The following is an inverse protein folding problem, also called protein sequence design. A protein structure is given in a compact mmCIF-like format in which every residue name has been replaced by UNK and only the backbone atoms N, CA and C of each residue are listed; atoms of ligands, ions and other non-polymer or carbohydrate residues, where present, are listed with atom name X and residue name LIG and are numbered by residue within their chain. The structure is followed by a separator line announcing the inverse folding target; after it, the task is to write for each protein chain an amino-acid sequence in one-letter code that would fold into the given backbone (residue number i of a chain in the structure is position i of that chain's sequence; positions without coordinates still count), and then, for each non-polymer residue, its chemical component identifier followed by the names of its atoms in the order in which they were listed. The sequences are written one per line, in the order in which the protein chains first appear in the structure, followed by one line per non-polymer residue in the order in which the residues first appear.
data_IF_076879384432
#
_entry.id   IF_076879384432
#
_cell.length_a   1.000
_cell.length_b   1.000
_cell.length_c   1.000
_cell.angle_alpha   90.00
_cell.angle_beta   90.00
_cell.angle_gamma   90.00
#
_symmetry.space_group_name_H-M   'P 1'
#
loop_
_entity.id
_entity.type
_entity.pdbx_description
1 polymer ?
#
# COMPACT_ATOMS: atom_id res chain seq x y z
N UNK A 1 -20.23 -4.55 60.27
CA UNK A 1 -19.32 -4.43 58.94
C UNK A 1 -19.57 -3.60 57.97
N UNK A 2 -18.80 -2.65 57.96
CA UNK A 2 -18.46 -1.25 57.18
C UNK A 2 -18.43 -1.44 56.18
N UNK A 3 -18.83 -0.72 55.28
CA UNK A 3 -18.77 -0.13 53.21
C UNK A 3 -16.79 -0.18 53.32
N UNK A 4 -16.05 0.03 54.25
CA UNK A 4 -14.21 -0.05 54.19
C UNK A 4 -13.61 -1.62 54.07
N UNK A 5 -14.38 -2.58 54.40
CA UNK A 5 -13.53 -3.86 54.23
C UNK A 5 -14.10 -4.52 53.26
N UNK A 6 -14.91 -3.94 52.01
CA UNK A 6 -15.14 -4.53 50.61
C UNK A 6 -14.36 -4.29 49.49
N UNK A 7 -13.14 -3.29 50.19
CA UNK A 7 -12.46 -2.49 49.11
C UNK A 7 -11.05 -2.68 48.81
N UNK A 8 -11.01 -3.66 50.04
CA UNK A 8 -9.25 -3.92 50.48
C UNK A 8 -8.64 -5.55 49.64
N UNK A 9 -9.95 -6.11 48.61
CA UNK A 9 -10.20 -7.22 47.96
C UNK A 9 -9.48 -7.04 46.56
N UNK A 10 -10.21 -5.79 46.04
CA UNK A 10 -10.15 -5.89 44.83
C UNK A 10 -8.44 -5.28 43.85
N UNK A 11 -7.42 -4.76 44.70
CA UNK A 11 -5.95 -4.37 44.59
C UNK A 11 -4.74 -5.20 43.97
N UNK A 12 -5.08 -6.59 44.23
CA UNK A 12 -4.74 -7.47 44.57
C UNK A 12 -4.42 -8.64 42.80
N UNK A 13 -4.51 -7.77 41.71
CA UNK A 13 -4.49 -9.02 40.64
C UNK A 13 -3.91 -8.13 39.26
N UNK A 14 -2.98 -6.86 39.50
CA UNK A 14 -2.33 -6.57 38.36
C UNK A 14 -1.06 -6.09 39.14
N UNK A 15 -0.55 -7.27 39.12
CA UNK A 15 1.10 -7.90 38.77
C UNK A 15 1.28 -8.11 37.92
N UNK A 16 1.61 -7.10 36.81
CA UNK A 16 2.13 -7.49 35.52
C UNK A 16 3.41 -8.33 36.13
N UNK A 17 3.22 -9.45 35.22
CA UNK A 17 4.54 -9.77 35.14
C UNK A 17 5.14 -9.51 34.36
N UNK A 18 6.82 -8.11 35.09
CA UNK A 18 7.49 -8.24 33.83
C UNK A 18 8.27 -9.85 33.99
N UNK A 19 8.18 -10.50 33.20
CA UNK A 19 8.92 -11.79 32.88
C UNK A 19 10.44 -11.08 32.56
N UNK A 20 11.04 -11.23 33.83
CA UNK A 20 12.54 -10.56 33.66
C UNK A 20 13.49 -11.76 32.91
N UNK A 21 14.16 -11.20 31.86
CA UNK A 21 14.62 -12.72 30.80
C UNK A 21 15.06 -13.33 31.97
N UNK A 22 15.41 -14.30 31.33
CA UNK A 22 16.13 -15.88 32.24
C UNK A 22 17.79 -14.99 32.22
N UNK A 23 18.63 -15.69 33.09
CA UNK A 23 19.82 -15.45 32.89
C UNK A 23 20.79 -16.47 31.64
N UNK A 24 20.25 -17.31 31.08
CA UNK A 24 19.84 -18.27 30.33
C UNK A 24 20.13 -17.68 28.82
N UNK A 25 18.55 -17.04 28.38
CA UNK A 25 18.14 -15.83 27.65
C UNK A 25 19.31 -14.59 27.56
N UNK A 26 20.00 -14.29 28.90
CA UNK A 26 20.82 -13.22 28.41
C UNK A 26 22.03 -13.51 28.12
N UNK A 27 22.96 -14.55 28.09
CA UNK A 27 23.83 -15.04 27.79
C UNK A 27 23.63 -15.65 26.57
N UNK A 28 22.69 -16.51 25.55
CA UNK A 28 22.45 -16.55 24.75
C UNK A 28 22.56 -15.03 23.77
N UNK A 29 21.60 -14.37 24.60
CA UNK A 29 21.56 -12.43 23.59
C UNK A 29 22.93 -12.30 23.54
N UNK A 30 23.84 -12.38 24.58
CA UNK A 30 25.16 -11.72 24.30
C UNK A 30 25.68 -12.90 23.38
N UNK A 31 26.23 -13.91 23.21
CA UNK A 31 26.66 -14.51 22.06
C UNK A 31 26.16 -14.25 20.75
N UNK A 32 24.63 -14.26 20.99
CA UNK A 32 24.19 -13.76 19.24
C UNK A 32 24.31 -12.06 19.06
N UNK A 33 24.33 -11.40 19.87
CA UNK A 33 24.91 -9.90 19.83
C UNK A 33 26.94 -10.20 19.15
N UNK A 34 27.20 -10.99 19.98
CA UNK A 34 28.69 -11.00 19.40
C UNK A 34 29.12 -12.04 18.13
N UNK A 35 27.66 -11.93 17.32
CA UNK A 35 27.73 -13.13 15.97
C UNK A 35 28.71 -14.54 16.46
N UNK A 36 28.58 -14.87 17.15
CA UNK A 36 28.96 -16.37 17.84
C UNK A 36 27.69 -17.49 17.47
N UNK A 37 27.43 -17.88 16.33
CA UNK A 37 26.53 -18.45 15.35
C UNK A 37 26.33 -19.60 16.70
N UNK A 38 27.31 -20.46 16.39
CA UNK A 38 27.31 -21.99 16.91
C UNK A 38 26.95 -21.95 18.24
N UNK A 39 27.68 -20.91 19.03
CA UNK A 39 27.80 -20.81 20.61
C UNK A 39 26.31 -20.36 21.02
N UNK A 40 25.85 -19.11 20.35
CA UNK A 40 24.37 -18.36 20.77
C UNK A 40 23.28 -19.93 19.96
N UNK A 41 22.87 -20.54 19.07
CA UNK A 41 22.54 -22.00 19.12
C UNK A 41 22.40 -22.45 20.09
N UNK A 42 23.35 -23.32 20.08
CA UNK A 42 23.31 -24.01 21.32
C UNK A 42 22.79 -23.41 22.26
N UNK A 43 22.90 -22.03 23.23
CA UNK A 43 22.16 -21.52 24.23
C UNK A 43 21.04 -21.38 23.94
N UNK A 44 20.44 -20.78 22.53
CA UNK A 44 19.24 -21.02 22.74
C UNK A 44 18.46 -21.97 22.66
N UNK A 45 19.07 -23.17 21.81
CA UNK A 45 17.94 -24.65 22.61
C UNK A 45 17.60 -24.70 23.72
N UNK A 46 18.73 -24.73 24.41
CA UNK A 46 18.75 -24.35 26.38
C UNK A 46 17.51 -23.85 26.50
N UNK A 47 17.58 -22.57 25.93
CA UNK A 47 16.49 -21.62 26.48
C UNK A 47 14.93 -21.95 25.84
N UNK A 48 14.86 -22.56 24.79
CA UNK A 48 13.55 -22.74 23.96
C UNK A 48 12.98 -24.34 24.96
N UNK A 49 13.94 -25.29 25.30
CA UNK A 49 13.35 -26.22 26.23
C UNK A 49 13.00 -25.76 27.54
N UNK A 50 13.87 -24.94 28.30
CA UNK A 50 13.31 -24.70 29.21
C UNK A 50 11.82 -23.65 29.46
N UNK A 51 11.86 -23.16 28.51
CA UNK A 51 11.10 -21.53 27.84
C UNK A 51 10.12 -22.14 26.46
N UNK A 52 9.69 -23.38 26.51
CA UNK A 52 9.41 -23.37 24.73
C UNK A 52 8.14 -22.20 24.77
N UNK A 53 7.48 -21.59 25.13
CA UNK A 53 6.56 -20.52 24.62
C UNK A 53 7.22 -19.14 24.51
N UNK A 54 8.46 -19.02 24.66
CA UNK A 54 9.26 -18.07 24.61
C UNK A 54 9.24 -17.75 23.14
N UNK A 55 8.94 -16.77 21.98
CA UNK A 55 8.65 -16.80 20.69
C UNK A 55 9.99 -15.78 20.32
N UNK A 56 10.35 -15.36 21.42
CA UNK A 56 11.77 -14.35 20.77
C UNK A 56 12.97 -15.55 20.61
N UNK A 57 13.12 -16.19 21.86
CA UNK A 57 14.24 -17.32 21.85
C UNK A 57 14.49 -17.92 20.05
N UNK A 58 13.06 -18.83 20.08
CA UNK A 58 12.73 -19.35 18.83
C UNK A 58 13.27 -18.79 17.88
N UNK A 59 13.02 -17.32 17.40
CA UNK A 59 13.23 -16.40 16.35
C UNK A 59 14.34 -16.25 16.14
N UNK A 60 15.38 -16.13 17.42
CA UNK A 60 16.92 -15.73 17.26
C UNK A 60 17.45 -17.19 16.88
N UNK A 61 16.98 -18.30 17.88
CA UNK A 61 17.61 -19.53 17.54
C UNK A 61 17.80 -20.03 15.60
N UNK A 62 16.81 -19.75 15.64
CA UNK A 62 16.48 -19.67 13.87
C UNK A 62 17.10 -19.20 13.18
N UNK A 63 17.76 -17.77 13.64
CA UNK A 63 18.39 -16.46 12.84
C UNK A 63 19.93 -17.63 12.97
N UNK A 64 20.10 -18.14 13.91
CA UNK A 64 21.55 -18.73 14.55
C UNK A 64 21.46 -19.55 13.68
N UNK A 65 20.98 -20.21 13.39
CA UNK A 65 21.32 -21.40 12.64
C UNK A 65 20.80 -21.24 10.93
N UNK A 66 20.16 -20.38 10.61
CA UNK A 66 20.22 -19.87 9.52
C UNK A 66 21.38 -19.10 8.75
N UNK A 67 22.71 -18.30 9.56
CA UNK A 67 23.93 -17.93 9.56
C UNK A 67 24.95 -19.11 9.38
N UNK A 68 24.46 -20.35 10.16
CA UNK A 68 25.39 -21.77 10.10
C UNK A 68 25.15 -22.28 8.71
N UNK A 69 23.98 -22.37 8.07
CA UNK A 69 23.66 -23.14 6.82
C UNK A 69 22.54 -24.26 7.17
N UNK A 70 21.69 -24.22 8.22
CA UNK A 70 21.04 -25.17 8.49
C UNK A 70 19.61 -25.24 8.42
N UNK A 71 19.62 -24.85 7.78
CA UNK A 71 17.91 -24.21 7.12
C UNK A 71 17.05 -25.13 7.37
N UNK A 72 17.24 -26.86 7.39
CA UNK A 72 15.71 -27.23 7.81
C UNK A 72 15.17 -26.87 9.18
N UNK A 73 16.51 -27.11 10.30
CA UNK A 73 15.95 -26.42 11.35
C UNK A 73 15.63 -25.33 12.01
N UNK A 74 16.70 -24.13 11.31
CA UNK A 74 15.60 -22.86 10.91
C UNK A 74 14.73 -22.25 10.86
N UNK A 75 14.49 -23.31 9.62
CA UNK A 75 12.67 -22.95 9.19
C UNK A 75 11.72 -23.48 10.75
N UNK A 76 12.04 -24.74 11.07
CA UNK A 76 11.08 -25.18 12.25
C UNK A 76 11.42 -24.38 13.23
N UNK A 77 12.12 -23.23 13.89
CA UNK A 77 12.58 -22.73 14.79
C UNK A 77 11.30 -21.19 14.83
N UNK A 78 11.64 -20.65 13.36
CA UNK A 78 11.00 -19.58 12.74
C UNK A 78 9.60 -20.22 12.67
N UNK A 79 9.15 -21.67 12.15
CA UNK A 79 7.83 -22.34 12.25
C UNK A 79 7.27 -21.85 13.94
N UNK A 80 8.05 -22.03 14.39
CA UNK A 80 7.91 -21.83 16.06
C UNK A 80 7.20 -20.65 16.26
N UNK A 81 8.48 -19.67 16.08
CA UNK A 81 8.15 -17.97 16.26
C UNK A 81 6.55 -17.99 15.87
N UNK A 82 5.83 -18.14 14.63
CA UNK A 82 4.79 -17.59 13.90
C UNK A 82 3.74 -18.32 14.90
N UNK A 83 4.06 -19.53 15.26
CA UNK A 83 2.69 -20.17 16.38
C UNK A 83 3.36 -19.23 17.20
N UNK A 84 3.86 -19.32 17.93
CA UNK A 84 4.07 -18.08 19.31
C UNK A 84 3.71 -16.77 18.75
N UNK A 85 3.10 -16.14 18.01
CA UNK A 85 3.09 -14.63 17.35
C UNK A 85 4.23 -14.02 17.68
N UNK A 86 5.63 -14.37 17.98
CA UNK A 86 6.48 -13.12 17.79
C UNK A 86 6.82 -12.97 16.37
N UNK A 87 6.63 -11.68 16.36
CA UNK A 87 6.54 -10.78 14.80
C UNK A 87 6.33 -12.03 13.63
N UNK A 88 4.87 -12.12 13.64
CA UNK A 88 4.88 -13.11 12.59
C UNK A 88 4.96 -12.77 11.26
N UNK A 89 4.77 -11.55 10.92
CA UNK A 89 5.11 -11.59 9.50
C UNK A 89 6.49 -11.65 9.03
N UNK A 90 7.52 -11.08 10.03
CA UNK A 90 9.31 -11.11 9.50
C UNK A 90 9.25 -12.90 9.74
N UNK A 91 8.89 -13.28 10.66
CA UNK A 91 8.84 -14.94 11.02
C UNK A 91 8.77 -15.99 9.72
N UNK A 92 7.55 -14.94 9.29
CA UNK A 92 7.41 -15.98 7.73
C UNK A 92 7.97 -15.99 6.99
N UNK A 93 8.75 -14.51 6.95
CA UNK A 93 9.69 -14.12 5.60
C UNK A 93 10.42 -14.99 5.94
N UNK A 94 11.08 -14.77 7.23
CA UNK A 94 12.52 -16.28 7.30
C UNK A 94 12.60 -17.25 7.19
N UNK A 95 11.09 -18.36 7.55
CA UNK A 95 10.45 -19.27 7.07
C UNK A 95 10.52 -19.67 5.17
N UNK A 96 10.35 -18.47 5.29
CA UNK A 96 10.27 -18.50 3.15
C UNK A 96 11.59 -18.64 2.92
N UNK A 97 12.76 -17.71 3.46
CA UNK A 97 13.76 -17.36 3.10
C UNK A 97 14.70 -18.85 3.56
N UNK A 98 14.85 -19.73 4.31
CA UNK A 98 14.79 -21.05 4.57
C UNK A 98 14.67 -21.95 3.62
N UNK A 99 13.47 -21.82 3.30
CA UNK A 99 12.84 -22.66 2.04
C UNK A 99 13.25 -22.17 0.41
N UNK A 100 13.64 -21.09 0.34
CA UNK A 100 14.55 -20.37 -1.13
C UNK A 100 15.90 -20.98 -1.31
N UNK A 101 16.52 -21.20 0.12
CA UNK A 101 17.96 -21.42 0.13
C UNK A 101 18.03 -22.96 -0.01
N UNK A 102 17.09 -23.62 0.47
CA UNK A 102 16.80 -25.33 0.59
C UNK A 102 15.95 -25.60 -1.02
N UNK A 103 15.82 -24.68 -2.00
CA UNK A 103 15.71 -24.88 -3.39
C UNK A 103 14.44 -25.13 -3.16
N UNK A 104 12.80 -24.87 -2.54
CA UNK A 104 11.94 -24.95 -2.83
C UNK A 104 10.99 -23.74 -2.71
N UNK A 105 10.60 -23.18 -4.26
CA UNK A 105 10.30 -21.99 -4.66
C UNK A 105 8.77 -21.59 -4.34
N UNK A 106 8.15 -23.71 -4.54
CA UNK A 106 6.87 -22.86 -4.14
C UNK A 106 6.02 -22.97 -2.40
N UNK A 107 7.04 -23.40 -1.93
CA UNK A 107 6.95 -23.42 -0.38
C UNK A 107 7.31 -22.04 0.32
N UNK A 108 8.60 -21.39 -0.32
CA UNK A 108 8.89 -20.46 -0.02
C UNK A 108 7.48 -19.23 -0.36
N UNK A 109 6.92 -18.82 -1.64
CA UNK A 109 6.07 -18.31 -2.40
C UNK A 109 4.77 -18.46 -1.35
N UNK A 110 4.30 -19.70 -0.98
CA UNK A 110 3.18 -19.68 0.28
C UNK A 110 3.48 -19.00 1.50
N UNK A 111 4.51 -19.14 2.26
CA UNK A 111 4.86 -18.17 3.20
C UNK A 111 5.14 -17.24 2.56
N UNK A 112 5.54 -16.59 1.85
CA UNK A 112 5.85 -15.06 1.72
C UNK A 112 4.34 -14.42 1.27
N UNK A 113 3.46 -15.43 0.69
CA UNK A 113 1.52 -15.37 1.03
C UNK A 113 1.36 -14.36 1.94
N UNK A 114 1.69 -15.66 3.04
CA UNK A 114 1.59 -15.51 4.35
C UNK A 114 1.94 -14.16 4.82
N UNK A 115 2.62 -14.24 4.61
CA UNK A 115 3.71 -12.57 5.17
C UNK A 115 3.14 -11.77 4.49
N UNK A 116 2.24 -11.52 3.88
CA UNK A 116 1.60 -10.46 2.99
C UNK A 116 0.41 -9.91 3.51
N UNK A 117 -0.17 -11.61 3.64
CA UNK A 117 -1.33 -11.35 4.72
C UNK A 117 -1.43 -10.47 5.78
N UNK A 118 -0.18 -10.56 6.41
CA UNK A 118 0.06 -10.15 7.74
C UNK A 118 0.38 -8.87 7.42
N UNK A 119 0.50 -7.80 6.35
CA UNK A 119 0.66 -6.76 6.23
C UNK A 119 2.42 -6.58 6.21
N UNK A 120 3.19 -7.64 5.93
CA UNK A 120 4.81 -7.26 5.38
C UNK A 120 4.68 -6.41 4.17
N UNK A 121 5.88 -5.10 4.38
CA UNK A 121 5.76 -4.60 3.22
C UNK A 121 7.63 -4.11 3.23
N UNK A 122 8.22 -5.13 3.82
CA UNK A 122 9.77 -4.62 3.54
C UNK A 122 10.31 -5.11 1.96
N UNK A 123 10.15 -4.61 1.15
CA UNK A 123 10.61 -5.20 -0.26
C UNK A 123 12.20 -5.06 -0.18
N UNK A 124 12.93 -4.25 -0.09
CA UNK A 124 14.34 -4.20 -0.05
C UNK A 124 14.91 -5.39 0.95
N UNK A 125 14.44 -5.76 1.78
CA UNK A 125 14.66 -7.01 2.84
C UNK A 125 14.70 -8.41 1.54
N UNK A 126 13.51 -8.08 0.82
CA UNK A 126 13.23 -9.47 -0.29
C UNK A 126 14.35 -9.66 -1.25
N UNK A 127 15.00 -8.56 -1.96
CA UNK A 127 15.38 -7.95 -3.31
C UNK A 127 16.86 -7.78 -2.90
N UNK A 128 17.45 -7.67 -1.44
CA UNK A 128 18.76 -8.00 -0.94
C UNK A 128 19.18 -9.24 -0.57
N UNK A 129 18.39 -10.15 -0.14
CA UNK A 129 18.37 -11.27 0.19
C UNK A 129 19.39 -12.57 -0.57
N UNK A 130 20.12 -12.95 -0.94
CA UNK A 130 20.81 -13.76 -1.51
C UNK A 130 19.93 -15.43 -1.75
N UNK A 131 19.14 -15.83 -0.59
CA UNK A 131 18.20 -16.58 -0.92
C UNK A 131 17.24 -16.88 -1.50
N UNK A 132 16.55 -15.38 -1.61
CA UNK A 132 15.55 -14.84 -2.81
C UNK A 132 16.21 -14.61 -4.06
N UNK A 133 16.92 -14.62 -4.28
CA UNK A 133 17.73 -14.21 -5.94
C UNK A 133 17.96 -15.64 -6.03
N UNK A 134 18.18 -16.67 -5.49
CA UNK A 134 17.92 -18.19 -6.17
C UNK A 134 16.80 -18.44 -6.61
N UNK A 135 15.65 -17.67 -6.06
CA UNK A 135 13.98 -18.24 -6.77
C UNK A 135 13.38 -17.13 -7.61
N UNK A 136 14.30 -15.67 -7.33
CA UNK A 136 13.41 -14.81 -8.43
C UNK A 136 12.93 -14.88 -10.04
N UNK A 137 13.41 -16.37 -10.79
CA UNK A 137 12.62 -16.31 -12.01
C UNK A 137 11.66 -17.05 -11.76
N UNK A 138 10.97 -17.29 -10.07
CA UNK A 138 9.82 -18.63 -10.30
C UNK A 138 8.49 -17.38 -10.41
N UNK A 139 7.87 -18.19 -11.19
CA UNK A 139 6.42 -17.27 -11.04
C UNK A 139 5.73 -17.12 -9.60
N UNK A 140 5.82 -18.13 -9.08
CA UNK A 140 4.71 -18.27 -7.90
C UNK A 140 5.58 -17.31 -6.89
N UNK A 141 6.84 -17.33 -6.81
CA UNK A 141 7.52 -16.06 -6.03
C UNK A 141 6.94 -14.42 -6.02
N UNK A 142 7.22 -14.57 -7.63
CA UNK A 142 7.19 -13.39 -8.51
C UNK A 142 5.77 -12.81 -8.15
N UNK A 143 4.46 -13.41 -8.35
CA UNK A 143 3.31 -13.21 -7.51
C UNK A 143 3.25 -12.98 -5.83
N UNK A 144 4.13 -13.50 -5.26
CA UNK A 144 3.88 -13.65 -4.05
C UNK A 144 4.99 -12.55 -3.44
N UNK A 145 6.32 -11.50 -4.26
CA UNK A 145 6.89 -10.63 -4.40
C UNK A 145 6.10 -8.98 -4.32
N UNK A 146 5.38 -9.65 -5.44
CA UNK A 146 3.97 -8.60 -5.94
C UNK A 146 3.57 -8.07 -5.10
N UNK A 147 2.48 -8.98 -4.30
CA UNK A 147 1.84 -8.58 -3.25
C UNK A 147 2.43 -8.30 -1.67
N UNK A 148 3.53 -8.52 -1.48
CA UNK A 148 4.40 -7.52 -0.56
C UNK A 148 4.69 -6.06 -1.31
N UNK A 149 4.91 -5.67 -2.42
CA UNK A 149 5.21 -4.30 -3.18
C UNK A 149 3.94 -3.61 -2.87
N UNK A 150 2.99 -4.07 -2.98
CA UNK A 150 1.53 -3.60 -2.59
C UNK A 150 1.00 -3.25 -1.44
N UNK A 151 1.69 -3.71 -0.44
CA UNK A 151 1.78 -3.41 0.90
C UNK A 151 2.05 -2.59 1.35
N UNK A 152 3.32 -2.02 0.32
CA UNK A 152 4.48 -0.98 0.90
C UNK A 152 3.70 -0.05 0.15
N UNK A 153 2.70 0.22 -1.12
CA UNK A 153 2.22 0.46 -1.93
C UNK A 153 0.46 0.64 -2.21
N UNK A 154 -0.17 1.04 -0.63
CA UNK A 154 -1.73 0.73 -0.37
C UNK A 154 -2.57 1.43 -2.07
N UNK A 155 -2.08 2.54 -2.27
CA UNK A 155 -2.83 3.15 -2.93
C UNK A 155 -2.43 2.21 -4.48
N UNK A 156 -2.14 2.03 -4.99
CA UNK A 156 -2.06 0.76 -6.13
C UNK A 156 -3.21 -0.49 -5.89
N UNK A 157 -2.69 -0.93 -4.50
CA UNK A 157 -3.84 -2.15 -4.69
C UNK A 157 -5.01 -2.03 -3.93
N UNK A 158 -5.54 -0.56 -3.80
CA UNK A 158 -6.86 -0.51 -3.86
C UNK A 158 -7.83 -0.12 -5.01
N UNK A 159 -8.50 -0.73 -5.29
CA UNK A 159 -9.90 -0.77 -6.47
C UNK A 159 -9.93 0.51 -6.42
N UNK A 160 -11.15 0.64 -5.42
CA UNK A 160 -11.52 2.03 -5.39
C UNK A 160 -10.26 3.30 -6.30
N UNK A 161 -9.08 3.54 -5.64
CA UNK A 161 -7.64 4.34 -6.57
C UNK A 161 -7.91 4.26 -7.73
N UNK A 162 -8.14 2.99 -8.20
CA UNK A 162 -7.93 2.60 -9.75
C UNK A 162 -9.15 3.15 -10.48
N UNK A 163 -10.03 3.02 -10.11
CA UNK A 163 -12.00 4.01 -10.74
C UNK A 163 -11.43 4.88 -12.07
N UNK A 164 -10.54 5.91 -11.83
CA UNK A 164 -9.90 7.02 -12.66
C UNK A 164 -8.83 6.34 -13.76
N UNK A 165 -8.04 4.91 -13.37
CA UNK A 165 -6.82 4.94 -14.48
C UNK A 165 -7.26 4.82 -15.74
N UNK A 166 -8.37 4.88 -16.57
CA UNK A 166 -8.66 4.57 -17.44
C UNK A 166 -8.42 5.84 -18.28
N UNK A 167 -8.30 6.98 -17.80
CA UNK A 167 -7.52 8.57 -17.91
C UNK A 167 -6.30 8.52 -18.15
N UNK A 168 -5.06 7.45 -17.96
CA UNK A 168 -4.36 7.80 -17.08
C UNK A 168 -3.54 7.64 -18.68
N UNK A 169 -2.33 8.27 -19.20
CA UNK A 169 -1.38 8.39 -20.21
C UNK A 169 -1.52 9.48 -21.13
N UNK A 170 -0.72 9.58 -22.61
CA UNK A 170 -0.47 10.71 -23.21
C UNK A 170 -1.69 10.97 -24.32
N UNK A 171 -2.27 12.36 -24.90
CA UNK A 171 -3.64 12.11 -25.00
C UNK A 171 -3.05 13.78 -25.96
N UNK A 172 -3.94 13.27 -27.28
CA UNK A 172 -4.29 14.85 -28.17
C UNK A 172 -5.55 15.10 -28.15
N UNK A 173 -6.06 15.97 -27.36
CA UNK A 173 -7.56 16.63 -26.89
C UNK A 173 -8.25 17.10 -28.16
N UNK A 174 -9.56 16.77 -28.59
CA UNK A 174 -9.78 17.17 -29.53
C UNK A 174 -11.88 17.78 -29.15
N UNK A 175 -12.00 18.84 -29.78
CA UNK A 175 -13.30 19.55 -30.05
C UNK A 175 -13.52 19.55 -31.20
N UNK A 176 -14.65 19.18 -31.25
CA UNK A 176 -15.19 19.25 -32.98
C UNK A 176 -14.48 18.50 -34.15
N UNK A 177 -13.54 17.76 -33.92
CA UNK A 177 -12.83 16.96 -34.52
C UNK A 177 -11.23 17.64 -34.45
N UNK A 178 -11.19 18.95 -34.25
CA UNK A 178 -10.20 19.74 -34.03
C UNK A 178 -9.35 19.71 -32.68
N UNK A 179 -8.06 18.83 -32.97
CA UNK A 179 -6.72 19.37 -31.56
C UNK A 179 -6.55 20.44 -31.20
N UNK A 180 -7.43 20.71 -29.68
CA UNK A 180 -6.86 22.23 -29.09
C UNK A 180 -5.90 21.73 -27.74
N UNK A 181 -5.79 20.94 -27.85
CA UNK A 181 -4.61 20.25 -26.38
C UNK A 181 -3.93 19.28 -26.64
N UNK A 182 -2.83 18.80 -26.18
CA UNK A 182 -2.10 18.02 -25.64
C UNK A 182 -2.23 17.76 -24.11
N UNK A 183 -2.38 16.60 -23.82
CA UNK A 183 -2.72 16.43 -21.93
C UNK A 183 -1.50 15.30 -21.83
N UNK A 184 -1.25 15.19 -20.70
CA UNK A 184 -0.44 14.02 -19.62
C UNK A 184 -0.82 13.70 -18.63
N UNK A 185 -1.44 12.39 -18.31
CA UNK A 185 -2.18 12.13 -16.84
C UNK A 185 -1.08 11.00 -17.00
N UNK A 186 -0.50 11.20 -15.47
CA UNK A 186 0.38 10.22 -14.57
C UNK A 186 0.03 10.09 -12.90
N UNK A 187 0.18 9.09 -13.13
CA UNK A 187 -0.43 8.25 -11.75
C UNK A 187 1.12 8.82 -10.84
N UNK A 188 1.18 9.09 -9.70
CA UNK A 188 2.21 10.01 -9.16
C UNK A 188 1.74 9.16 -7.59
N UNK A 189 2.91 9.34 -6.86
CA UNK A 189 2.55 9.08 -5.32
C UNK A 189 2.41 7.73 -4.48
N UNK A 190 2.68 7.22 -5.48
CA UNK A 190 2.80 5.91 -5.82
C UNK A 190 1.17 5.01 -5.84
N UNK A 191 0.45 5.91 -6.78
CA UNK A 191 -1.29 5.55 -7.17
C UNK A 191 -1.77 6.30 -6.44
N UNK A 192 -1.83 7.05 -5.43
CA UNK A 192 -2.28 7.59 -4.38
C UNK A 192 -3.08 8.80 -5.47
N UNK A 193 -2.23 9.92 -6.45
CA UNK A 193 -3.14 10.79 -6.97
C UNK A 193 -2.88 10.65 -8.57
N UNK A 194 -3.50 10.56 -9.46
CA UNK A 194 -3.58 11.07 -10.67
C UNK A 194 -3.45 12.91 -11.01
N UNK A 195 -2.07 12.97 -11.47
CA UNK A 195 -1.95 14.51 -11.90
C UNK A 195 -2.15 14.42 -13.39
N UNK A 196 -2.83 15.49 -13.81
CA UNK A 196 -3.04 16.59 -15.28
C UNK A 196 -2.07 17.02 -15.70
N UNK A 197 -1.15 17.45 -16.72
CA UNK A 197 -0.81 18.22 -17.31
C UNK A 197 -1.01 19.01 -18.52
N UNK A 198 -2.37 19.62 -18.36
CA UNK A 198 -2.91 19.94 -19.53
C UNK A 198 -2.06 21.47 -20.36
N UNK A 199 -1.59 20.92 -21.89
CA UNK A 199 -0.86 22.20 -22.47
C UNK A 199 -1.94 21.92 -23.36
N UNK A 200 -2.51 23.52 -23.96
CA UNK A 200 -3.51 23.67 -24.88
C UNK A 200 -2.41 24.34 -26.06
N UNK A 201 -2.85 24.20 -26.93
CA UNK A 201 -2.42 24.78 -28.27
C UNK A 201 -2.50 26.17 -28.22
N UNK A 202 -3.14 26.85 -27.53
CA UNK A 202 -3.75 28.59 -27.76
C UNK A 202 -4.05 28.62 -26.17
N UNK A 203 -3.83 29.84 -25.15
CA UNK A 203 -4.34 29.77 -24.10
C UNK A 203 -3.00 29.74 -22.72
N UNK A 204 -3.55 29.55 -21.69
CA UNK A 204 -2.94 29.14 -20.61
C UNK A 204 -2.74 27.61 -20.21
N UNK A 205 -1.59 26.89 -20.03
CA UNK A 205 -1.28 25.76 -19.09
C UNK A 205 -2.04 25.11 -18.28
N UNK A 206 -2.38 24.04 -18.37
CA UNK A 206 -3.33 23.60 -16.66
C UNK A 206 -2.84 22.05 -16.21
N UNK A 207 -3.54 22.43 -14.82
CA UNK A 207 -3.11 21.19 -14.15
C UNK A 207 -3.82 20.51 -13.23
N UNK A 208 -4.21 19.62 -13.08
CA UNK A 208 -5.34 18.88 -12.10
C UNK A 208 -4.57 17.92 -11.34
N UNK A 209 -4.70 17.79 -9.82
CA UNK A 209 -5.06 16.83 -9.28
C UNK A 209 -5.73 15.92 -9.04
N UNK A 210 -6.32 14.55 -9.01
CA UNK A 210 -7.42 14.14 -8.45
C UNK A 210 -7.06 12.81 -7.74
N UNK A 211 -7.52 12.95 -6.54
CA UNK A 211 -7.50 12.14 -5.26
C UNK A 211 -8.64 11.15 -4.85
N UNK A 212 -8.51 10.36 -4.04
CA UNK A 212 -9.66 10.36 -3.12
C UNK A 212 -9.53 10.69 -1.62
N UNK A 213 -10.51 11.56 -1.24
CA UNK A 213 -10.39 12.31 0.39
C UNK A 213 -10.53 11.07 1.32
N UNK A 214 -9.34 10.85 2.13
CA UNK A 214 -9.76 9.47 2.76
C UNK A 214 -10.97 9.75 3.94
N UNK A 215 -11.13 10.71 4.14
CA UNK A 215 -12.40 11.48 5.44
C UNK A 215 -13.43 11.11 4.86
N UNK A 216 -13.83 11.16 3.28
CA UNK A 216 -15.15 11.48 2.69
C UNK A 216 -15.39 10.37 2.03
N UNK A 217 -14.22 9.76 1.36
CA UNK A 217 -14.08 8.29 0.09
C UNK A 217 -14.84 8.99 -1.16
N UNK A 218 -14.73 10.27 -0.65
CA UNK A 218 -15.25 10.50 -2.53
C UNK A 218 -14.09 10.69 -3.64
N UNK A 219 -13.79 11.37 -4.66
CA UNK A 219 -12.89 11.43 -5.39
C UNK A 219 -13.13 12.92 -5.17
N UNK A 220 -11.90 13.83 -5.77
CA UNK A 220 -11.68 15.05 -5.64
C UNK A 220 -11.13 15.71 -6.47
N UNK A 221 -11.52 16.33 -7.63
CA UNK A 221 -10.24 17.58 -8.44
C UNK A 221 -10.04 18.57 -7.64
N UNK A 222 -8.73 18.96 -8.28
CA UNK A 222 -8.57 20.55 -7.94
C UNK A 222 -7.99 20.92 -9.53
N UNK A 223 -8.42 21.48 -10.17
CA UNK A 223 -7.76 21.85 -11.40
C UNK A 223 -7.58 23.88 -11.25
N UNK A 224 -6.52 23.95 -12.18
CA UNK A 224 -5.76 25.14 -12.02
C UNK A 224 -5.49 25.90 -13.66
N UNK A 225 -5.58 26.63 -13.93
CA UNK A 225 -5.25 27.47 -14.70
C UNK A 225 -5.20 28.94 -14.86
N UNK A 226 -4.21 29.77 -15.52
CA UNK A 226 -4.03 31.10 -16.03
C UNK A 226 -4.92 31.81 -14.16
N UNK A 227 -4.47 31.36 -13.33
CA UNK A 227 -5.00 32.16 -11.78
C UNK A 227 -6.36 31.17 -11.49
N UNK A 228 -7.04 30.50 -12.06
CA UNK A 228 -8.38 30.35 -11.81
C UNK A 228 -7.99 29.18 -11.34
N UNK A 229 -9.48 28.70 -10.61
CA UNK A 229 -8.80 27.24 -9.24
C UNK A 229 -10.67 26.95 -9.44
N UNK A 230 -10.61 25.76 -10.06
CA UNK A 230 -11.94 24.95 -9.87
C UNK A 230 -11.70 23.28 -8.81
N UNK A 231 -12.55 23.62 -7.51
CA UNK A 231 -12.71 22.31 -7.07
C UNK A 231 -13.79 21.39 -6.78
N UNK A 232 -13.65 20.16 -7.45
CA UNK A 232 -14.64 19.48 -7.54
C UNK A 232 -15.03 18.06 -6.64
N UNK A 233 -15.73 17.63 -6.42
CA UNK A 233 -15.58 16.43 -5.92
C UNK A 233 -16.94 15.08 -6.38
N UNK A 234 -16.92 13.82 -6.16
CA UNK A 234 -17.80 13.38 -6.58
C UNK A 234 -17.53 11.88 -6.53
N UNK A 235 -18.22 10.84 -7.76
CA UNK A 235 -17.66 9.30 -7.91
C UNK A 235 -17.51 8.60 -8.68
N UNK A 236 -16.90 7.73 -8.80
CA UNK A 236 -17.02 6.25 -10.26
C UNK A 236 -18.25 6.14 -10.25
N UNK A 237 -19.26 6.16 -11.24
CA UNK A 237 -20.39 5.51 -11.05
C UNK A 237 -20.91 4.85 -12.50
N UNK A 238 -21.99 4.04 -12.57
CA UNK A 238 -21.88 3.32 -13.77
C UNK A 238 -21.20 3.58 -15.24
N UNK A 239 -19.74 3.09 -14.83
CA UNK A 239 -18.83 3.60 -15.52
C UNK A 239 -18.20 5.07 -16.19
N UNK A 240 -18.26 5.78 -15.09
CA UNK A 240 -18.16 7.55 -15.27
C UNK A 240 -17.51 7.66 -14.20
N UNK A 241 -16.88 8.44 -14.24
CA UNK A 241 -16.30 9.56 -13.18
C UNK A 241 -16.87 11.03 -13.33
N UNK A 242 -17.98 11.00 -12.15
CA UNK A 242 -18.75 12.41 -11.93
C UNK A 242 -18.69 13.48 -11.10
N UNK A 243 -17.74 14.19 -11.74
CA UNK A 243 -17.29 15.03 -10.82
C UNK A 243 -18.26 16.94 -10.50
N UNK A 244 -18.26 17.00 -9.02
CA UNK A 244 -19.46 18.35 -9.19
C UNK A 244 -18.59 19.54 -8.27
N UNK A 245 -19.21 20.35 -8.66
CA UNK A 245 -18.78 21.67 -7.23
C UNK A 245 -18.96 22.86 -7.83
N UNK A 246 -18.36 24.53 -6.93
CA UNK A 246 -18.96 25.47 -7.28
C UNK A 246 -17.42 26.55 -7.65
N UNK A 247 -18.33 26.97 -8.75
CA UNK A 247 -17.17 28.47 -8.90
C UNK A 247 -17.72 29.59 -8.79
N UNK A 248 -17.19 30.64 -8.49
CA UNK A 248 -17.60 32.07 -8.68
C UNK A 248 -16.54 33.19 -9.59
N UNK A 249 -17.16 34.01 -9.47
CA UNK A 249 -16.76 35.08 -10.75
C UNK A 249 -16.36 36.01 -9.83
N UNK A 250 -15.69 37.12 -10.33
CA UNK A 250 -15.12 38.15 -9.78
C UNK A 250 -16.89 38.84 -9.36
N UNK A 251 -17.92 39.39 -9.98
CA UNK A 251 -19.00 39.55 -9.33
C UNK A 251 -19.46 38.64 -7.88
N UNK A 252 -19.32 37.74 -7.76
CA UNK A 252 -19.50 36.39 -6.82
C UNK A 252 -20.57 35.61 -7.23
N UNK A 253 -21.06 36.01 -9.00
CA UNK A 253 -22.08 34.97 -8.95
C UNK A 253 -21.55 33.07 -8.85
N UNK A 254 -22.42 32.80 -8.24
CA UNK A 254 -22.24 31.15 -8.09
C UNK A 254 -22.64 30.47 -9.47
N UNK A 255 -21.64 29.54 -9.82
CA UNK A 255 -21.88 28.88 -11.16
C UNK A 255 -21.65 27.32 -10.12
N UNK A 256 -22.57 26.62 -10.69
CA UNK A 256 -22.28 24.90 -10.45
C UNK A 256 -21.37 24.54 -11.63
N UNK A 257 -21.10 23.58 -11.11
CA UNK A 257 -19.68 23.29 -12.40
C UNK A 257 -19.74 21.35 -11.94
N UNK A 258 -19.77 20.82 -13.46
CA UNK A 258 -20.00 19.20 -13.46
C UNK A 258 -19.37 18.97 -14.55
N UNK A 259 -18.45 17.65 -14.17
CA UNK A 259 -17.20 17.47 -15.35
C UNK A 259 -17.79 15.79 -15.22
N UNK A 260 -17.88 15.35 -16.32
CA UNK A 260 -18.01 14.02 -16.47
C UNK A 260 -17.43 13.24 -17.19
N UNK A 261 -16.53 12.63 -17.00
CA UNK A 261 -15.14 11.51 -17.51
C UNK A 261 -15.66 9.64 -18.05
N UNK A 262 -15.85 9.73 -19.18
CA UNK A 262 -16.32 8.68 -19.89
C UNK A 262 -15.31 7.81 -20.32
N UNK A 263 -14.78 6.64 -19.95
CA UNK A 263 -14.07 5.52 -21.03
C UNK A 263 -15.11 5.19 -22.05
N UNK A 264 -14.68 5.24 -23.07
CA UNK A 264 -14.84 4.76 -24.23
C UNK A 264 -14.52 3.33 -25.16
N UNK A 265 -15.57 2.59 -25.55
CA UNK A 265 -15.00 1.09 -25.92
C UNK A 265 -13.78 1.18 -26.94
N UNK A 266 -13.45 2.33 -27.47
CA UNK A 266 -11.97 2.26 -28.54
C UNK A 266 -11.04 2.72 -28.06
N UNK A 267 -10.74 3.17 -26.56
CA UNK A 267 -10.20 3.29 -25.68
C UNK A 267 -9.88 4.95 -25.73
N UNK A 268 -10.16 5.41 -26.28
CA UNK A 268 -10.50 6.88 -25.97
C UNK A 268 -11.81 7.34 -24.82
N UNK A 269 -11.38 8.66 -24.27
CA UNK A 269 -11.96 9.42 -23.24
C UNK A 269 -12.62 10.49 -24.04
N UNK A 270 -14.09 10.58 -22.72
CA UNK A 270 -14.60 11.25 -23.41
C UNK A 270 -14.55 12.36 -21.97
N UNK A 271 -14.77 14.11 -22.10
CA UNK A 271 -14.91 14.58 -21.41
C UNK A 271 -15.88 15.72 -21.40
N UNK A 272 -17.07 16.02 -20.61
CA UNK A 272 -18.12 17.21 -20.81
C UNK A 272 -17.79 18.06 -19.33
N UNK A 273 -17.85 19.02 -19.58
CA UNK A 273 -18.29 20.23 -18.35
C UNK A 273 -19.17 20.90 -18.95
N UNK A 274 -20.26 20.56 -17.99
CA UNK A 274 -21.35 21.65 -18.01
C UNK A 274 -21.34 22.59 -16.62
N UNK A 275 -21.78 23.51 -17.10
CA UNK A 275 -22.15 24.81 -16.09
C UNK A 275 -23.39 24.68 -16.24
N UNK A 276 -24.30 25.58 -14.89
CA UNK A 276 -25.35 25.89 -14.44
C UNK A 276 -25.20 27.16 -13.48
N UNK A 277 -26.20 27.86 -14.33
CA UNK A 277 -25.96 29.50 -13.25
C UNK A 277 -27.88 29.59 -12.69
N UNK A 278 -28.56 28.70 -13.02
CA UNK A 278 -29.86 28.72 -12.11
C UNK A 278 -30.17 27.99 -10.76
N UNK A 279 -29.03 27.43 -10.55
CA UNK A 279 -29.31 26.34 -9.48
C UNK A 279 -29.66 24.41 -9.82
N UNK A 280 -28.78 24.61 -11.19
CA UNK A 280 -28.73 23.04 -11.47
C UNK A 280 -30.01 22.76 -12.40
N UNK A 281 -31.17 23.81 -12.45
CA UNK A 281 -32.49 23.07 -13.11
C UNK A 281 -31.84 23.60 -14.90
N UNK A 282 -30.78 24.06 -15.50
CA UNK A 282 -30.58 24.16 -16.95
C UNK A 282 -29.10 23.75 -16.71
N UNK A 283 -28.87 23.33 -17.79
CA UNK A 283 -27.00 23.25 -17.96
C UNK A 283 -26.58 23.42 -19.30
N UNK A 284 -25.57 24.02 -19.48
CA UNK A 284 -24.71 24.04 -20.83
C UNK A 284 -23.24 23.57 -20.87
N UNK A 285 -23.24 23.57 -21.94
CA UNK A 285 -21.66 22.55 -22.51
C UNK A 285 -20.73 24.00 -22.24
N UNK A 286 -19.80 23.78 -21.79
CA UNK A 286 -18.69 24.82 -21.38
C UNK A 286 -17.22 24.11 -21.96
N UNK A 287 -17.37 23.18 -22.28
CA UNK A 287 -16.20 22.02 -22.87
C UNK A 287 -16.33 20.54 -23.13
N UNK A 288 -16.79 20.05 -24.37
CA UNK A 288 -17.08 18.65 -24.80
C UNK A 288 -16.10 18.37 -25.60
N UNK A 289 -14.92 17.54 -24.88
CA UNK A 289 -13.69 17.05 -24.94
C UNK A 289 -13.54 15.61 -25.74
N UNK A 290 -12.75 15.09 -26.50
CA UNK A 290 -12.54 14.25 -27.02
C UNK A 290 -10.65 13.90 -26.58
N UNK A 291 -10.36 13.08 -25.65
CA UNK A 291 -9.18 12.43 -25.37
C UNK A 291 -8.64 10.68 -26.32
N UNK A 292 -7.35 11.39 -27.24
CA UNK A 292 -7.55 10.23 -28.28
C UNK A 292 -5.44 9.88 -28.21
N UNK A 293 -5.10 8.51 -27.60
CA UNK A 293 -4.05 8.43 -27.20
C UNK A 293 -2.95 8.36 -28.32
N UNK A 294 -2.23 9.49 -27.76
CA UNK A 294 -0.55 9.58 -28.66
C UNK A 294 -0.20 8.64 -28.21
N UNK A 295 0.07 7.90 -30.06
CA UNK A 295 0.95 7.05 -30.57
C UNK A 295 2.71 7.38 -30.32
N UNK A 296 3.21 6.44 -29.48
CA UNK A 296 4.40 6.94 -29.09
C UNK A 296 5.29 6.99 -30.51
#
# INVERSE_FOLDING_TARGET
MTLAQLVACLYLASASLLVGQSAAQSEADALFQKQDWPAAAAAYRKVVVAEPQNGAAWFRLGASLHRMGEEPEAGGAFEKAVELRFQPAQSMVNVARARAHAGDPAGSAEWLNRAADAKFQNLAFLDGDPDFARIQSDEAYRKARARIELNGKPCLGDPHLREFDFWLGEWDVQVSGQTIATSRIDNVLDGCLIQENWMPMNGQPGKSWNYVNSATGKWEQLWMSGGNVLKLEGAFAGGKMVLEGRSQNPARATTLDRITFTAMPDGRVSQVWEQSKDGGQSWTKAFDGIYIRRRP
#
